data_IF_858152872168
#
_entry.id   IF_858152872168
#
_cell.length_a   1.000
_cell.length_b   1.000
_cell.length_c   1.000
_cell.angle_alpha   90.00
_cell.angle_beta   90.00
_cell.angle_gamma   90.00
#
_symmetry.space_group_name_H-M   'P 1'
#
loop_
_entity.id
_entity.type
_entity.pdbx_description
1 polymer ?
#
# COMPACT_ATOMS: atom_id res chain seq x y z
N UNK A 1 -2.20 -25.85 -8.18
CA UNK A 1 -2.03 -24.57 -7.31
C UNK A 1 -2.32 -24.95 -5.57
N UNK A 2 -1.11 -24.37 -4.85
CA UNK A 2 -1.12 -24.44 -3.52
C UNK A 2 -1.42 -23.36 -2.74
N UNK A 3 -1.19 -21.99 -3.43
CA UNK A 3 -1.58 -21.05 -2.50
C UNK A 3 -2.13 -20.33 -3.91
N UNK A 4 -2.44 -18.70 -2.93
CA UNK A 4 -2.72 -17.56 -4.03
C UNK A 4 -2.03 -16.57 -3.16
N UNK A 5 -1.19 -15.78 -3.83
CA UNK A 5 -0.64 -14.42 -2.76
C UNK A 5 -1.47 -13.24 -3.69
N UNK A 6 -2.07 -12.32 -2.89
CA UNK A 6 -2.35 -11.08 -3.11
C UNK A 6 -1.60 -9.91 -2.64
N UNK A 7 -0.68 -9.17 -3.38
CA UNK A 7 0.07 -8.06 -2.53
C UNK A 7 -0.43 -6.58 -2.69
N UNK A 8 -0.37 -5.66 -1.73
CA UNK A 8 0.05 -4.39 -1.84
C UNK A 8 1.09 -4.32 -2.35
N UNK A 9 1.23 -2.80 -3.31
CA UNK A 9 2.28 -2.34 -4.12
C UNK A 9 2.92 -1.48 -3.09
N UNK A 10 2.58 -0.36 -2.64
CA UNK A 10 3.56 0.67 -1.82
C UNK A 10 4.02 0.37 -0.53
N UNK A 11 5.57 0.49 -0.18
CA UNK A 11 5.42 -0.42 0.75
C UNK A 11 5.77 -1.94 1.22
N UNK A 12 5.30 -2.49 -0.14
CA UNK A 12 5.50 -3.76 -0.01
C UNK A 12 6.59 -4.17 -1.28
N UNK A 13 5.73 -3.59 -2.24
CA UNK A 13 6.94 -3.81 -3.81
C UNK A 13 7.80 -3.08 -4.10
N UNK A 14 7.50 -1.80 -3.32
CA UNK A 14 8.23 -0.77 -3.86
C UNK A 14 8.08 0.06 -2.77
N UNK A 15 9.49 0.53 -2.38
CA UNK A 15 9.71 1.90 -1.19
C UNK A 15 9.44 3.24 -1.66
N UNK A 16 8.07 3.70 -1.00
CA UNK A 16 7.57 4.86 -1.24
C UNK A 16 7.85 6.38 -0.09
N UNK A 17 8.88 6.09 0.86
CA UNK A 17 9.20 6.99 1.63
C UNK A 17 9.86 8.32 0.75
N UNK A 18 10.39 8.11 -0.34
CA UNK A 18 11.20 9.01 -0.89
C UNK A 18 10.25 9.87 -2.24
N UNK A 19 8.97 9.08 -2.50
CA UNK A 19 8.09 9.61 -3.42
C UNK A 19 6.96 9.87 -2.91
N UNK A 20 5.63 9.47 -2.87
CA UNK A 20 4.46 9.69 -2.27
C UNK A 20 4.39 10.70 -1.24
N UNK A 21 5.20 9.80 0.07
CA UNK A 21 5.30 10.20 1.06
C UNK A 21 5.90 11.38 1.17
N UNK A 22 7.09 11.82 0.53
CA UNK A 22 7.92 13.22 0.02
C UNK A 22 6.66 14.05 -0.52
N UNK A 23 6.36 13.66 -1.74
CA UNK A 23 4.82 14.33 -1.89
C UNK A 23 3.93 14.91 -1.12
N UNK A 24 3.20 14.44 -0.41
CA UNK A 24 2.43 14.66 0.78
C UNK A 24 3.25 16.02 1.62
N UNK A 25 3.96 16.11 2.06
CA UNK A 25 4.94 16.31 2.59
C UNK A 25 5.15 17.99 2.09
N UNK A 26 5.50 17.49 0.82
CA UNK A 26 5.46 19.01 0.17
C UNK A 26 4.57 19.64 -0.58
N UNK A 27 3.62 19.18 -0.50
CA UNK A 27 2.11 19.56 -0.41
C UNK A 27 1.52 20.57 0.38
N UNK A 28 1.68 19.72 1.62
CA UNK A 28 1.30 20.14 2.67
C UNK A 28 2.29 21.46 3.01
N UNK A 29 3.72 21.80 3.35
CA UNK A 29 4.41 22.67 3.04
C UNK A 29 4.20 23.86 1.99
N UNK A 30 3.60 23.16 0.59
CA UNK A 30 3.42 24.33 0.11
C UNK A 30 2.07 25.15 0.35
N UNK A 31 0.97 24.13 0.54
CA UNK A 31 0.01 24.92 0.71
C UNK A 31 -0.61 25.53 2.69
N UNK A 32 0.33 25.42 3.50
CA UNK A 32 0.39 25.67 4.68
C UNK A 32 1.73 27.20 4.47
N UNK A 33 1.81 27.83 3.41
CA UNK A 33 3.37 28.89 2.88
C UNK A 33 4.44 28.68 3.70
N UNK A 34 4.82 27.13 3.75
CA UNK A 34 6.38 26.90 4.45
C UNK A 34 5.94 26.81 5.89
N UNK A 35 4.86 26.91 6.58
CA UNK A 35 4.55 27.13 8.08
C UNK A 35 4.83 25.12 8.51
N UNK A 36 4.56 24.61 7.92
CA UNK A 36 4.34 23.27 8.34
C UNK A 36 5.32 21.89 7.49
N UNK A 37 5.94 21.66 7.47
CA UNK A 37 6.56 19.92 6.88
C UNK A 37 6.70 18.69 7.78
N UNK A 38 5.55 17.73 7.25
CA UNK A 38 5.24 16.75 7.88
C UNK A 38 6.33 15.94 8.10
N UNK A 39 6.39 15.05 9.05
CA UNK A 39 7.78 14.25 9.24
C UNK A 39 7.25 12.93 8.45
N UNK A 40 7.71 11.96 8.38
CA UNK A 40 7.58 10.61 8.23
C UNK A 40 6.77 9.96 9.68
N UNK A 41 7.16 10.49 11.27
CA UNK A 41 6.18 9.71 12.00
C UNK A 41 4.94 10.76 11.96
N UNK A 42 4.42 11.60 11.97
CA UNK A 42 3.28 12.41 11.47
C UNK A 42 2.51 11.49 10.19
N UNK A 43 3.32 11.25 9.61
CA UNK A 43 2.38 10.73 8.25
C UNK A 43 1.71 9.42 8.49
N UNK A 44 2.81 8.55 9.44
CA UNK A 44 2.46 7.15 10.00
C UNK A 44 1.54 7.61 11.26
N UNK A 45 1.51 8.38 12.05
CA UNK A 45 0.28 8.60 12.96
C UNK A 45 -0.90 8.88 11.97
N UNK A 46 -0.93 9.97 10.91
CA UNK A 46 -2.00 9.91 10.02
C UNK A 46 -2.59 8.43 9.32
N UNK A 47 -1.79 7.62 8.50
CA UNK A 47 -2.48 6.75 8.08
C UNK A 47 -2.68 6.01 8.99
N UNK A 48 -1.92 5.46 10.61
CA UNK A 48 -2.94 4.60 11.40
C UNK A 48 -4.25 4.78 12.17
N UNK A 49 -4.73 5.89 11.47
CA UNK A 49 -6.03 6.16 11.63
C UNK A 49 -6.96 5.30 10.52
N UNK A 50 -6.91 4.66 10.02
CA UNK A 50 -7.01 3.64 9.00
C UNK A 50 -7.85 3.87 7.72
N UNK A 51 -8.50 5.32 7.58
CA UNK A 51 -9.06 6.29 6.96
C UNK A 51 -8.51 6.86 5.61
N UNK A 52 -7.51 7.21 6.27
CA UNK A 52 -6.46 7.50 5.02
C UNK A 52 -5.94 7.28 4.20
N UNK A 53 -6.36 6.54 3.13
CA UNK A 53 -5.80 5.52 1.98
C UNK A 53 -5.42 6.64 0.48
N UNK A 54 -6.13 7.37 0.76
CA UNK A 54 -5.92 8.21 -0.42
C UNK A 54 -4.98 9.65 0.23
N UNK A 55 -3.62 9.61 -1.15
CA UNK A 55 -2.82 10.78 -0.56
C UNK A 55 -3.27 11.63 -0.97
N UNK A 56 -4.02 12.39 -1.91
CA UNK A 56 -4.34 13.62 -1.76
C UNK A 56 -5.73 14.63 -0.85
N UNK A 57 -6.58 13.13 -0.04
CA UNK A 57 -7.17 13.67 1.00
C UNK A 57 -6.23 13.63 2.15
N UNK A 58 -5.47 12.76 2.55
CA UNK A 58 -4.22 12.31 3.06
C UNK A 58 -3.74 14.04 3.40
N UNK A 59 -3.24 14.75 2.56
CA UNK A 59 -2.57 15.81 1.90
C UNK A 59 -3.42 17.30 2.69
N UNK A 60 -4.85 16.86 2.30
CA UNK A 60 -5.58 18.01 2.17
C UNK A 60 -6.09 18.42 3.75
N UNK A 61 -6.36 16.91 4.41
CA UNK A 61 -6.28 16.57 5.96
C UNK A 61 -5.42 17.30 7.28
N UNK A 62 -3.96 17.02 6.79
CA UNK A 62 -3.01 17.33 6.80
C UNK A 62 -3.22 18.89 7.07
N UNK A 63 -2.95 19.54 6.00
CA UNK A 63 -3.30 21.09 6.21
C UNK A 63 -4.73 21.79 6.61
N UNK A 64 -5.44 21.18 6.56
CA UNK A 64 -6.44 21.39 7.74
C UNK A 64 -6.17 21.17 9.03
N UNK A 65 -5.89 20.31 9.67
CA UNK A 65 -5.01 20.13 10.96
C UNK A 65 -4.10 21.38 11.06
N UNK A 66 -3.32 21.28 10.55
CA UNK A 66 -2.20 22.63 10.38
C UNK A 66 -3.16 23.97 10.76
N UNK A 67 -4.11 24.09 9.94
CA UNK A 67 -4.69 25.77 10.19
C UNK A 67 -5.99 25.62 11.31
N UNK A 68 -6.52 24.88 11.66
CA UNK A 68 -6.99 24.38 12.98
C UNK A 68 -6.83 24.57 14.00
N UNK A 69 -5.40 24.35 14.40
CA UNK A 69 -4.46 24.36 15.53
C UNK A 69 -4.04 25.85 15.34
N UNK A 70 -3.99 26.80 14.67
CA UNK A 70 -4.23 28.33 14.46
C UNK A 70 -5.69 29.30 14.72
N UNK A 71 -6.97 28.26 15.34
CA UNK A 71 -8.01 28.50 15.33
C UNK A 71 -8.64 28.90 13.86
N UNK A 72 -8.57 28.50 13.20
CA UNK A 72 -9.38 28.75 11.95
C UNK A 72 -10.04 26.88 11.47
N UNK A 73 -10.98 28.42 10.88
CA UNK A 73 -11.91 26.86 10.54
C UNK A 73 -11.27 26.60 9.28
N UNK A 74 -12.48 25.62 8.00
CA UNK A 74 -12.12 24.55 6.97
C UNK A 74 -12.51 25.38 6.19
N UNK A 75 -13.44 26.11 6.16
CA UNK A 75 -13.82 27.13 5.15
C UNK A 75 -13.56 28.70 5.15
N UNK A 76 -12.77 29.04 5.94
CA UNK A 76 -11.65 29.92 6.49
C UNK A 76 -10.54 29.78 5.63
N UNK A 77 -10.19 28.51 4.98
CA UNK A 77 -9.17 28.09 4.88
C UNK A 77 -9.01 27.57 3.36
N UNK A 78 -10.55 27.34 2.88
CA UNK A 78 -10.70 27.42 1.54
C UNK A 78 -10.35 26.63 0.58
N UNK A 79 -9.84 25.29 0.94
CA UNK A 79 -8.88 24.70 0.03
C UNK A 79 -9.50 24.49 -1.21
N UNK A 80 -8.81 24.29 -2.18
CA UNK A 80 -9.19 23.86 -3.60
C UNK A 80 -8.54 22.02 -3.63
N UNK A 81 -9.31 21.83 -3.50
CA UNK A 81 -8.89 19.93 -3.95
C UNK A 81 -8.42 19.40 -5.41
N UNK A 82 -8.71 19.89 -5.96
CA UNK A 82 -7.95 20.03 -7.43
C UNK A 82 -6.67 20.65 -7.30
N UNK A 83 -6.14 21.65 -7.12
CA UNK A 83 -5.30 22.00 -7.18
C UNK A 83 -4.05 21.42 -5.77
N UNK A 84 -4.71 20.84 -4.79
CA UNK A 84 -3.71 19.56 -3.94
C UNK A 84 -3.56 18.49 -4.96
N UNK A 85 -4.62 17.72 -5.81
CA UNK A 85 -4.17 16.74 -6.70
C UNK A 85 -3.02 17.23 -7.78
N UNK A 86 -3.65 18.36 -8.30
CA UNK A 86 -2.37 18.75 -9.26
C UNK A 86 -0.93 18.91 -8.86
N UNK A 87 -0.47 19.68 -7.49
CA UNK A 87 0.40 20.09 -7.04
C UNK A 87 1.05 18.78 -6.85
N UNK A 88 0.55 17.39 -6.22
CA UNK A 88 0.63 16.57 -5.67
C UNK A 88 1.23 15.47 -6.48
N UNK A 89 0.92 15.38 -7.56
CA UNK A 89 0.56 14.65 -8.92
C UNK A 89 2.21 15.50 -9.85
N UNK A 90 2.38 16.23 -9.92
CA UNK A 90 3.10 17.31 -10.45
C UNK A 90 4.49 16.55 -9.87
N UNK A 91 4.61 16.17 -8.30
CA UNK A 91 5.53 15.73 -7.57
C UNK A 91 6.01 14.73 -7.62
N UNK A 92 5.13 13.66 -7.64
CA UNK A 92 4.72 12.72 -7.56
C UNK A 92 5.00 11.73 -9.08
N UNK A 93 4.23 12.17 -9.94
CA UNK A 93 4.52 11.79 -11.29
C UNK A 93 5.11 12.36 -12.54
N UNK A 94 5.61 13.79 -12.21
CA UNK A 94 6.07 14.50 -12.69
C UNK A 94 5.58 15.48 -13.63
N UNK A 95 6.16 15.99 -14.41
CA UNK A 95 5.38 16.84 -15.27
C UNK A 95 4.93 16.37 -16.53
N UNK A 96 5.31 15.37 -17.09
CA UNK A 96 4.85 14.44 -18.02
C UNK A 96 4.49 13.18 -17.36
N UNK A 97 2.82 13.09 -17.43
CA UNK A 97 2.25 12.08 -16.66
C UNK A 97 2.59 10.55 -17.47
N UNK A 98 3.10 10.64 -18.37
CA UNK A 98 3.19 9.54 -19.21
C UNK A 98 4.70 8.95 -19.41
N UNK A 99 5.55 9.83 -19.12
CA UNK A 99 6.82 9.70 -18.50
C UNK A 99 6.99 9.04 -17.40
N UNK A 100 6.46 9.22 -16.33
CA UNK A 100 6.49 9.07 -14.64
C UNK A 100 8.15 9.98 -13.94
N UNK A 101 8.46 10.97 -14.68
CA UNK A 101 9.38 11.76 -14.41
C UNK A 101 9.46 12.44 -13.37
N UNK A 102 9.05 12.16 -12.39
CA UNK A 102 9.10 12.35 -10.90
C UNK A 102 9.35 11.38 -9.51
N UNK A 103 8.95 11.71 -8.70
CA UNK A 103 9.78 10.52 -7.40
C UNK A 103 9.10 9.41 -7.46
N UNK A 104 8.28 8.65 -8.14
CA UNK A 104 7.48 7.74 -8.43
C UNK A 104 8.83 6.66 -9.42
N UNK A 105 10.00 8.00 -10.45
CA UNK A 105 10.89 7.07 -11.22
C UNK A 105 12.04 6.62 -10.83
N UNK A 106 12.07 6.45 -9.26
CA UNK A 106 13.27 6.56 -8.35
C UNK A 106 13.03 5.75 -7.12
N UNK A 107 11.85 5.60 -7.04
CA UNK A 107 11.38 4.08 -5.88
C UNK A 107 12.28 3.07 -5.85
N UNK A 108 12.87 2.65 -5.10
CA UNK A 108 13.33 1.17 -5.13
C UNK A 108 12.58 0.25 -5.01
N UNK A 109 12.70 -0.64 -5.59
CA UNK A 109 12.00 -1.90 -5.29
C UNK A 109 12.74 -2.79 -4.77
N UNK A 110 11.62 -3.06 -3.43
CA UNK A 110 11.41 -4.06 -2.59
C UNK A 110 11.58 -5.52 -2.87
N UNK A 111 11.31 -5.95 -3.82
CA UNK A 111 11.34 -7.34 -4.54
C UNK A 111 11.99 -7.72 -6.11
N UNK A 112 12.81 -8.68 -6.33
CA UNK A 112 12.93 -9.24 -7.35
C UNK A 112 11.97 -9.63 -8.28
N UNK A 113 12.16 -9.70 -9.45
CA UNK A 113 11.57 -10.62 -10.53
C UNK A 113 11.75 -12.13 -10.57
N UNK A 114 12.92 -12.69 -10.26
CA UNK A 114 12.99 -13.95 -9.80
C UNK A 114 11.99 -14.66 -8.32
N UNK A 115 11.65 -13.84 -7.31
CA UNK A 115 10.60 -14.16 -6.81
C UNK A 115 9.40 -14.26 -6.74
N UNK A 116 8.78 -14.07 -8.22
CA UNK A 116 7.49 -14.30 -8.57
C UNK A 116 7.60 -15.22 -9.87
N UNK A 117 8.92 -15.53 -10.44
CA UNK A 117 9.20 -16.75 -11.23
C UNK A 117 9.05 -18.20 -9.99
N UNK A 118 9.59 -17.88 -8.74
CA UNK A 118 9.92 -18.81 -7.59
C UNK A 118 8.69 -19.17 -7.35
N UNK A 119 7.63 -18.01 -7.59
CA UNK A 119 6.22 -18.43 -6.94
C UNK A 119 5.39 -19.56 -7.69
N UNK A 120 5.42 -19.04 -8.83
CA UNK A 120 4.72 -19.72 -10.20
C UNK A 120 5.03 -20.89 -10.76
N UNK A 121 6.60 -21.47 -10.79
CA UNK A 121 7.57 -22.67 -10.25
C UNK A 121 6.70 -23.41 -9.76
N UNK A 122 6.62 -23.06 -8.42
CA UNK A 122 6.54 -23.83 -7.37
C UNK A 122 4.40 -23.83 -6.93
N UNK A 123 3.48 -23.61 -8.48
CA UNK A 123 2.55 -23.31 -8.47
C UNK A 123 1.77 -22.70 -7.44
N UNK A 124 2.05 -21.45 -6.95
CA UNK A 124 1.65 -20.62 -6.73
C UNK A 124 1.06 -19.13 -7.57
N UNK A 125 -0.26 -18.97 -7.14
CA UNK A 125 -0.48 -17.87 -8.06
C UNK A 125 -0.61 -16.53 -7.26
N UNK A 126 -0.43 -15.44 -7.68
CA UNK A 126 -0.55 -14.07 -7.50
C UNK A 126 -1.38 -13.02 -8.14
N UNK A 127 -1.39 -12.23 -7.52
CA UNK A 127 -1.70 -11.07 -8.01
C UNK A 127 -1.77 -9.76 -7.16
N UNK A 128 -2.34 -8.38 -7.36
CA UNK A 128 -2.34 -7.39 -7.03
C UNK A 128 -3.37 -6.59 -6.58
N UNK A 129 -3.40 -5.89 -5.68
CA UNK A 129 -4.77 -4.88 -5.00
C UNK A 129 -4.36 -4.17 -4.22
N UNK A 130 -3.86 -2.72 -4.97
CA UNK A 130 -3.46 -1.93 -4.41
C UNK A 130 -3.97 -0.16 -4.36
N UNK A 131 -4.17 0.74 -3.28
CA UNK A 131 -4.27 1.72 -3.31
C UNK A 131 -3.85 2.91 -4.23
N UNK A 132 -2.83 2.49 -5.42
CA UNK A 132 -2.27 3.23 -5.99
C UNK A 132 -3.12 3.33 -7.53
N UNK A 133 -3.07 4.07 -7.92
CA UNK A 133 -3.72 4.67 -9.34
C UNK A 133 -3.04 3.77 -10.37
N UNK A 134 -4.14 3.26 -10.99
CA UNK A 134 -3.43 2.59 -12.34
C UNK A 134 -2.32 2.14 -12.87
N UNK A 135 -2.25 3.73 -13.30
CA UNK A 135 -1.11 3.98 -13.99
C UNK A 135 0.45 3.80 -13.53
N UNK A 136 0.05 4.26 -11.56
CA UNK A 136 1.28 4.15 -11.29
C UNK A 136 1.27 2.68 -10.69
N UNK A 137 0.68 1.85 -10.27
CA UNK A 137 0.86 0.65 -10.28
C UNK A 137 1.54 -0.35 -11.23
N UNK A 138 0.94 -0.06 -12.94
CA UNK A 138 1.75 -0.43 -13.80
C UNK A 138 3.40 -0.11 -14.06
N UNK A 139 3.18 0.86 -13.80
CA UNK A 139 4.39 1.55 -14.22
C UNK A 139 5.37 0.72 -13.05
N UNK A 140 5.21 0.25 -11.82
CA UNK A 140 5.99 -0.58 -11.30
C UNK A 140 5.69 -1.88 -11.25
N UNK A 141 4.77 -2.80 -12.00
CA UNK A 141 4.99 -4.12 -12.25
C UNK A 141 5.24 -4.76 -13.51
N UNK A 142 4.75 -3.60 -14.40
CA UNK A 142 4.84 -4.05 -15.59
C UNK A 142 6.46 -3.59 -16.21
N UNK A 143 6.51 -2.08 -16.02
CA UNK A 143 7.99 -1.22 -16.85
C UNK A 143 8.91 -1.47 -15.42
N UNK A 144 8.98 -1.88 -14.47
CA UNK A 144 10.02 -2.23 -13.41
C UNK A 144 10.44 -3.17 -13.85
N UNK A 145 9.58 -3.57 -13.02
CA UNK A 145 9.44 -5.50 -12.25
C UNK A 145 9.21 -6.54 -14.07
N UNK A 146 8.86 -5.73 -15.15
CA UNK A 146 8.70 -6.43 -15.94
C UNK A 146 8.20 -7.80 -16.30
N UNK A 147 6.96 -8.10 -15.07
CA UNK A 147 5.98 -9.26 -15.29
C UNK A 147 4.59 -8.62 -16.60
N UNK A 148 4.73 -9.81 -16.81
CA UNK A 148 3.41 -10.01 -18.27
C UNK A 148 2.47 -10.47 -17.35
N UNK A 149 1.42 -9.44 -17.85
CA UNK A 149 0.11 -9.76 -17.83
C UNK A 149 -0.23 -9.85 -16.36
N UNK A 150 0.10 -9.58 -15.38
CA UNK A 150 -0.20 -9.32 -14.08
C UNK A 150 -1.81 -8.96 -13.46
N UNK A 151 -2.70 -9.89 -12.50
CA UNK A 151 -3.52 -9.41 -12.45
C UNK A 151 -3.34 -8.61 -11.22
N UNK A 152 -4.08 -7.40 -11.98
CA UNK A 152 -4.15 -6.02 -10.62
C UNK A 152 -5.38 -5.35 -10.45
N UNK A 153 -6.11 -5.31 -9.54
CA UNK A 153 -7.03 -4.28 -9.02
C UNK A 153 -6.11 -3.47 -8.17
N UNK A 154 -6.63 -2.14 -9.18
CA UNK A 154 -5.99 -0.65 -8.73
C UNK A 154 -6.83 0.51 -7.93
N UNK A 155 -6.92 1.72 -7.38
CA UNK A 155 -7.21 2.54 -7.09
C UNK A 155 -9.22 2.82 -7.51
N UNK A 156 -9.12 2.68 -8.98
CA UNK A 156 -9.95 2.94 -9.72
C UNK A 156 -10.63 1.91 -9.85
N UNK A 157 -10.84 0.60 -9.59
CA UNK A 157 -11.77 -0.97 -9.47
C UNK A 157 -12.41 -1.43 -8.71
N UNK A 158 -11.75 -1.19 -7.88
CA UNK A 158 -12.65 -1.16 -6.21
C UNK A 158 -12.87 -0.35 -5.29
N UNK A 159 -13.89 -0.21 -4.24
CA UNK A 159 -13.63 0.02 -3.21
C UNK A 159 -12.57 0.06 -2.30
N UNK A 160 -11.98 1.18 -2.07
CA UNK A 160 -10.81 1.45 -0.76
C UNK A 160 -10.70 0.20 0.16
N UNK A 161 -9.99 -0.19 0.57
CA UNK A 161 -9.23 -0.70 2.09
C UNK A 161 -9.50 0.39 2.79
N UNK A 162 -9.83 -0.69 3.85
CA UNK A 162 -10.30 -2.09 4.07
C UNK A 162 -11.35 -2.98 3.61
N UNK A 163 -12.01 -2.11 2.59
CA UNK A 163 -13.10 -3.34 1.67
C UNK A 163 -12.11 -4.25 1.28
N UNK A 164 -12.66 -5.48 1.49
CA UNK A 164 -12.00 -6.52 0.71
C UNK A 164 -12.27 -6.93 -0.36
N UNK A 165 -13.49 -5.68 -1.29
CA UNK A 165 -13.92 -6.58 -2.65
C UNK A 165 -12.62 -6.63 -3.72
N UNK A 166 -11.49 -5.57 -3.69
CA UNK A 166 -10.50 -5.36 -4.76
C UNK A 166 -9.49 -7.26 -4.22
N UNK A 167 -9.66 -7.47 -3.31
CA UNK A 167 -9.01 -8.49 -2.69
C UNK A 167 -9.89 -10.15 -3.77
N UNK A 168 -11.12 -9.72 -3.53
CA UNK A 168 -11.81 -10.56 -4.42
C UNK A 168 -12.29 -10.82 -5.60
N UNK A 169 -11.75 -9.40 -6.13
CA UNK A 169 -12.15 -9.29 -7.18
C UNK A 169 -10.63 -9.80 -8.43
N UNK A 170 -9.37 -9.69 -7.89
CA UNK A 170 -8.00 -10.18 -7.62
C UNK A 170 -8.23 -11.19 -7.95
N UNK A 171 -8.43 -12.32 -6.86
CA UNK A 171 -9.16 -13.31 -6.87
C UNK A 171 -9.22 -14.18 -8.07
N UNK A 172 -10.68 -13.70 -8.60
CA UNK A 172 -11.43 -13.87 -9.41
C UNK A 172 -10.91 -14.14 -10.57
N UNK A 173 -9.80 -12.94 -10.98
CA UNK A 173 -8.97 -12.67 -12.47
C UNK A 173 -7.69 -13.84 -12.23
N UNK A 174 -7.70 -14.34 -11.41
CA UNK A 174 -6.84 -15.86 -11.28
C UNK A 174 -7.24 -16.83 -11.74
N UNK A 175 -6.88 -17.71 -13.28
CA UNK A 175 -7.53 -18.63 -13.55
C UNK A 175 -7.31 -19.83 -12.73
N UNK A 176 -8.21 -20.59 -12.76
CA UNK A 176 -8.78 -21.90 -12.13
C UNK A 176 -8.65 -22.04 -10.60
N UNK A 177 -9.24 -20.99 -10.25
CA UNK A 177 -8.95 -20.93 -8.10
C UNK A 177 -9.99 -21.82 -7.50
N UNK A 178 -9.83 -23.13 -6.98
CA UNK A 178 -10.87 -23.89 -6.33
C UNK A 178 -11.21 -22.77 -5.15
N UNK A 179 -12.09 -23.01 -4.23
CA UNK A 179 -12.81 -22.38 -3.06
C UNK A 179 -12.03 -22.55 -2.03
N UNK A 180 -11.11 -24.25 -2.20
CA UNK A 180 -10.64 -23.93 -0.84
C UNK A 180 -8.98 -23.41 -0.51
N UNK A 181 -8.42 -23.05 -1.74
CA UNK A 181 -7.06 -22.67 -1.75
C UNK A 181 -6.76 -21.42 -0.35
N UNK A 182 -5.87 -21.59 0.32
CA UNK A 182 -5.18 -21.06 1.08
C UNK A 182 -5.31 -19.44 0.34
N UNK A 183 -5.74 -17.63 0.67
CA UNK A 183 -4.80 -16.95 0.37
C UNK A 183 -4.13 -16.09 1.25
N UNK A 184 -3.13 -15.82 1.11
CA UNK A 184 -1.79 -14.49 1.60
C UNK A 184 -2.35 -13.38 1.48
N UNK A 185 -2.57 -12.48 2.02
CA UNK A 185 -2.60 -11.10 1.63
C UNK A 185 -1.54 -10.08 2.38
N UNK A 186 -0.55 -10.06 1.63
CA UNK A 186 0.54 -8.88 1.74
C UNK A 186 0.36 -7.45 1.85
N UNK A 187 0.78 -6.61 3.06
CA UNK A 187 0.41 -5.45 3.11
C UNK A 187 1.34 -4.74 4.03
N UNK A 188 1.62 -3.56 4.46
CA UNK A 188 2.27 -2.72 4.71
C UNK A 188 1.54 -1.75 6.49
N UNK A 189 0.20 -1.34 5.69
CA UNK A 189 -0.89 -0.82 7.21
C UNK A 189 -1.61 -1.73 7.33
N UNK A 190 -1.98 -1.08 8.56
CA UNK A 190 -3.55 -1.49 9.37
C UNK A 190 -4.25 -2.16 8.01
N UNK A 191 -5.05 -0.77 7.77
CA UNK A 191 -6.17 -1.27 6.87
C UNK A 191 -6.07 -2.10 5.77
N UNK A 192 -4.65 -2.68 5.19
CA UNK A 192 -4.12 -3.90 4.63
C UNK A 192 -4.82 -5.02 5.90
N UNK A 193 -4.19 -5.24 6.81
CA UNK A 193 -4.76 -6.12 7.61
C UNK A 193 -6.07 -6.29 7.95
N UNK A 194 -6.43 -5.10 8.27
CA UNK A 194 -8.30 -5.20 8.66
C UNK A 194 -9.09 -5.72 7.12
N UNK A 195 -8.40 -5.31 5.90
CA UNK A 195 -9.05 -6.01 4.47
C UNK A 195 -9.34 -7.85 4.63
N UNK A 196 -8.00 -8.12 5.44
CA UNK A 196 -7.96 -9.65 5.92
C UNK A 196 -9.28 -10.31 6.40
N UNK A 197 -9.59 -9.63 7.81
CA UNK A 197 -10.26 -9.81 9.07
C UNK A 197 -11.68 -9.33 7.83
N UNK A 198 -11.86 -8.75 7.68
CA UNK A 198 -13.32 -8.30 6.79
C UNK A 198 -13.78 -9.58 5.89
N UNK A 199 -12.59 -10.17 5.22
CA UNK A 199 -12.16 -11.44 4.28
C UNK A 199 -12.69 -12.24 4.83
N UNK A 200 -12.10 -12.52 5.86
CA UNK A 200 -12.20 -13.76 7.05
C UNK A 200 -14.07 -13.58 7.36
N UNK A 201 -14.61 -12.75 7.77
CA UNK A 201 -16.02 -12.75 7.81
C UNK A 201 -16.95 -12.29 6.96
N UNK A 202 -16.47 -12.45 5.60
CA UNK A 202 -17.24 -12.46 4.67
C UNK A 202 -17.65 -14.03 4.11
N UNK A 203 -16.21 -14.38 4.02
CA UNK A 203 -16.04 -15.48 3.24
C UNK A 203 -14.95 -16.80 4.37
N UNK A 204 -15.56 -17.17 5.53
CA UNK A 204 -14.87 -17.47 6.36
C UNK A 204 -14.89 -19.55 6.05
N UNK A 205 -15.50 -19.84 5.27
CA UNK A 205 -14.68 -21.05 4.59
C UNK A 205 -13.26 -21.03 3.90
N UNK A 206 -13.12 -20.00 3.81
CA UNK A 206 -11.71 -19.63 2.66
C UNK A 206 -10.17 -19.79 4.31
N UNK A 207 -9.23 -20.35 4.18
CA UNK A 207 -8.04 -19.85 4.46
C UNK A 207 -7.39 -18.52 4.40
N UNK A 208 -7.42 -17.75 5.25
CA UNK A 208 -7.14 -16.24 5.20
C UNK A 208 -6.14 -16.21 5.76
N UNK A 209 -4.42 -15.86 5.28
CA UNK A 209 -3.49 -15.54 6.13
C UNK A 209 -2.91 -14.19 5.78
N UNK A 210 -2.71 -12.73 6.60
CA UNK A 210 -2.40 -11.45 6.77
C UNK A 210 -1.27 -11.79 7.27
N UNK A 211 -0.59 -11.32 6.27
CA UNK A 211 0.99 -11.13 5.75
C UNK A 211 1.45 -9.54 5.91
N UNK A 212 1.68 -8.78 7.57
CA UNK A 212 2.22 -7.50 7.86
C UNK A 212 3.85 -7.42 7.15
N UNK A 213 3.92 -6.59 6.29
CA UNK A 213 5.13 -5.88 5.58
C UNK A 213 5.88 -4.76 6.37
N UNK A 214 7.09 -4.37 7.23
CA UNK A 214 7.82 -3.72 7.38
C UNK A 214 8.38 -2.65 6.29
N UNK A 215 7.48 -1.26 5.53
CA UNK A 215 8.22 -0.57 5.20
C UNK A 215 9.60 0.28 5.53
N UNK A 216 10.48 0.38 4.25
CA UNK A 216 11.84 0.77 4.76
C UNK A 216 12.05 2.13 5.67
N UNK A 217 11.00 2.73 5.80
CA UNK A 217 11.42 4.18 6.40
C UNK A 217 10.95 3.67 7.94
N UNK A 218 10.48 2.59 8.63
CA UNK A 218 9.92 2.38 9.88
C UNK A 218 10.96 1.51 10.47
N UNK A 219 11.66 0.97 9.84
CA UNK A 219 13.39 -0.19 10.08
C UNK A 219 14.05 0.43 10.62
N UNK A 220 13.96 2.22 10.80
CA UNK A 220 15.00 3.30 10.69
C UNK A 220 15.95 2.64 12.29
N UNK A 221 15.14 2.47 13.15
CA UNK A 221 15.51 2.12 14.13
C UNK A 221 14.77 1.02 15.18
N UNK A 222 14.92 -0.40 16.02
CA UNK A 222 13.79 -1.26 16.54
C UNK A 222 13.11 -1.02 17.59
N UNK A 223 12.95 0.42 17.74
CA UNK A 223 11.70 0.48 18.74
C UNK A 223 10.70 0.59 17.54
N UNK A 224 10.99 1.45 16.46
CA UNK A 224 9.85 1.89 15.61
C UNK A 224 9.44 0.63 14.99
N UNK A 225 10.18 -0.55 14.65
CA UNK A 225 10.02 -2.07 14.05
C UNK A 225 9.16 -2.15 14.81
N UNK A 226 9.63 -2.62 16.40
CA UNK A 226 8.48 -3.34 17.46
C UNK A 226 6.98 -2.94 17.59
N UNK A 227 7.13 -1.45 17.36
CA UNK A 227 5.85 -1.26 18.06
C UNK A 227 4.70 -0.48 16.88
N UNK A 228 5.64 -0.66 14.90
CA UNK A 228 4.62 -0.97 13.69
C UNK A 228 3.99 -2.23 13.72
N UNK A 229 5.14 -3.43 14.14
CA UNK A 229 4.60 -4.54 13.86
C UNK A 229 3.62 -5.24 14.65
N UNK A 230 4.17 -4.66 16.16
CA UNK A 230 2.74 -4.61 17.12
C UNK A 230 1.67 -3.96 16.86
N UNK A 231 1.31 -3.12 16.01
CA UNK A 231 0.14 -2.51 15.38
C UNK A 231 -0.46 -3.59 13.99
N UNK A 232 0.40 -3.84 13.44
CA UNK A 232 -0.04 -4.90 12.44
C UNK A 232 -0.91 -6.43 12.99
N UNK A 233 -0.01 -6.54 14.23
CA UNK A 233 -0.48 -8.08 14.21
C UNK A 233 -1.68 -7.73 15.25
N UNK A 234 -2.43 -6.39 16.29
CA UNK A 234 -3.31 -5.95 16.78
C UNK A 234 -4.07 -5.85 15.51
N UNK A 235 -3.99 -5.27 14.35
CA UNK A 235 -4.77 -5.25 13.47
C UNK A 235 -5.02 -6.50 12.84
N UNK A 236 -4.53 -7.48 13.01
CA UNK A 236 -4.68 -9.16 12.77
C UNK A 236 -3.70 -9.90 11.32
N UNK A 237 -2.49 -9.00 11.37
CA UNK A 237 -1.18 -10.24 10.86
C UNK A 237 -0.91 -11.17 11.51
N UNK A 238 -1.32 -12.41 10.92
CA UNK A 238 -0.64 -13.49 11.71
C UNK A 238 1.42 -13.50 11.78
N UNK A 239 1.67 -12.91 10.85
CA UNK A 239 3.44 -12.42 10.81
C UNK A 239 3.34 -11.49 10.17
N UNK A 240 4.28 -10.76 11.10
CA UNK A 240 5.32 -9.56 10.78
C UNK A 240 6.69 -9.71 9.82
N UNK A 241 7.00 -9.58 8.73
CA UNK A 241 8.15 -9.66 8.24
C UNK A 241 8.79 -8.48 7.64
N UNK A 242 10.62 -8.41 7.52
CA UNK A 242 10.79 -7.14 7.51
C UNK A 242 10.97 -6.94 5.71
N UNK A 243 10.63 -8.08 5.09
CA UNK A 243 10.45 -7.82 3.54
C UNK A 243 9.82 -9.13 3.15
N UNK A 244 9.36 -8.77 1.94
CA UNK A 244 8.03 -9.07 1.10
C UNK A 244 8.71 -10.77 0.24
N UNK A 245 9.92 -10.57 0.16
CA UNK A 245 10.92 -11.47 0.01
C UNK A 245 10.98 -12.88 1.10
N UNK A 246 10.78 -12.61 2.36
CA UNK A 246 10.67 -13.75 3.54
C UNK A 246 9.72 -14.17 3.55
N UNK A 247 8.92 -14.06 2.93
CA UNK A 247 7.53 -14.86 2.78
C UNK A 247 8.14 -16.02 1.83
N UNK A 248 9.25 -17.04 2.34
CA UNK A 248 9.60 -17.83 1.31
C UNK A 248 8.40 -19.26 1.14
N UNK A 249 9.13 -20.41 0.21
CA UNK A 249 8.36 -21.30 0.25
C UNK A 249 7.83 -22.07 1.43
N UNK A 250 9.10 -22.13 1.95
CA UNK A 250 9.07 -23.05 3.42
C UNK A 250 8.19 -22.18 4.49
N UNK A 251 8.12 -20.99 4.50
CA UNK A 251 6.80 -20.23 5.59
C UNK A 251 5.58 -20.63 4.97
N UNK A 252 5.65 -20.24 3.69
CA UNK A 252 4.22 -20.11 3.11
C UNK A 252 3.59 -21.99 3.20
N UNK A 253 4.57 -22.60 3.50
CA UNK A 253 4.01 -24.03 3.74
C UNK A 253 3.53 -24.32 4.95
N UNK A 254 4.65 -23.72 5.98
CA UNK A 254 4.07 -23.99 7.29
C UNK A 254 3.19 -23.01 7.71
N UNK A 255 2.49 -21.78 7.07
CA UNK A 255 1.29 -21.04 7.68
C UNK A 255 0.28 -21.74 7.04
N UNK A 256 0.05 -22.82 5.80
CA UNK A 256 -0.76 -23.30 6.03
C UNK A 256 -1.45 -24.98 6.42
N UNK A 257 -0.79 -25.30 7.59
CA UNK A 257 -0.70 -26.80 7.91
C UNK A 257 -1.69 -25.85 9.04
#
# INVERSE_FOLDING_TARGET
MKAIIIFDIDGVIRDVGNSYRKAISDTVEHFTDSGWRPTMEDLDNLKSEGIWNNDWEASQELVYRYFEAMDKTREEVGLDYDHIVEFFQKRYRGKNPQLFDGYIADEPLLVSPSYFEQLVANNIAYGFFSGATRGSAEFTIKHRLKLDNPVLVAMEDAPSKPNPQGMFDAISQIKSTPGNIPVFYLGDTVADMYTVAKAKEVKPERNWVGVGILPPHVQLSQTRQDDYAQKLMEAGAEIVLSNVEKLDLQLIADLIK
#
